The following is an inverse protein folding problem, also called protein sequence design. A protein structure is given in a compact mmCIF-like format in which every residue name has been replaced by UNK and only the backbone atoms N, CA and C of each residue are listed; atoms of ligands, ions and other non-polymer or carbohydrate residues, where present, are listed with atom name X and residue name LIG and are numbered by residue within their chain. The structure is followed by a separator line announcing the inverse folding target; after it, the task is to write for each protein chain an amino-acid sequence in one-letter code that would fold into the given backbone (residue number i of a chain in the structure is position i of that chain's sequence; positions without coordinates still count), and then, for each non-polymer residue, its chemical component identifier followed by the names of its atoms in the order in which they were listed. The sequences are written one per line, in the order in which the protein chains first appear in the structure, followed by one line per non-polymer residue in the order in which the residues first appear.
data_IF_061393288063
#
_entry.id   IF_061393288063
#
_cell.length_a   1.000
_cell.length_b   1.000
_cell.length_c   1.000
_cell.angle_alpha   90.00
_cell.angle_beta   90.00
_cell.angle_gamma   90.00
#
_symmetry.space_group_name_H-M   'P 1'
#
loop_
_entity.id
_entity.type
_entity.pdbx_description
1 polymer ?
#
# COMPACT_ATOMS: atom_id res chain seq x y z
N UNK A 1 -17.00 5.72 7.77
CA UNK A 1 -16.94 4.58 7.76
C UNK A 1 -15.50 4.16 8.52
N UNK A 2 -14.95 3.32 9.02
CA UNK A 2 -13.88 2.87 9.89
C UNK A 2 -13.20 2.10 8.78
N UNK A 3 -11.83 2.38 8.32
CA UNK A 3 -11.53 0.98 7.88
C UNK A 3 -11.07 -0.21 8.75
N UNK A 4 -11.08 -1.25 8.12
CA UNK A 4 -11.04 -2.80 8.57
C UNK A 4 -9.62 -3.20 8.01
N UNK A 5 -8.92 -3.22 9.29
CA UNK A 5 -7.46 -3.70 9.34
C UNK A 5 -7.30 -5.28 8.95
N UNK A 6 -6.26 -5.72 7.61
CA UNK A 6 -6.49 -6.71 7.36
C UNK A 6 -4.94 -7.58 8.42
N UNK A 7 -5.20 -8.35 9.00
CA UNK A 7 -4.09 -9.25 9.70
C UNK A 7 -2.90 -9.49 8.82
N UNK A 8 -1.55 -9.55 9.28
CA UNK A 8 -0.84 -10.15 8.23
C UNK A 8 0.04 -10.99 9.11
N UNK A 9 0.26 -12.06 8.53
CA UNK A 9 0.69 -13.05 9.23
C UNK A 9 3.10 -12.60 9.11
N UNK A 10 3.08 -12.36 8.47
CA UNK A 10 4.64 -11.91 8.53
C UNK A 10 5.05 -10.36 9.40
N UNK A 11 6.48 -10.42 9.83
CA UNK A 11 6.62 -9.43 10.33
C UNK A 11 7.25 -8.42 9.04
N UNK A 12 6.62 -6.75 9.94
CA UNK A 12 6.97 -5.46 9.30
C UNK A 12 8.53 -5.52 8.84
N UNK A 13 9.11 -5.15 7.72
CA UNK A 13 10.46 -4.67 7.57
C UNK A 13 10.63 -3.29 6.97
N UNK A 14 10.46 -2.65 8.05
CA UNK A 14 11.17 -0.78 8.14
C UNK A 14 12.60 -0.48 7.25
N UNK A 15 12.12 0.30 6.23
CA UNK A 15 13.43 1.09 5.75
C UNK A 15 13.83 2.48 6.87
N UNK A 16 14.42 2.38 8.02
CA UNK A 16 14.89 3.31 8.63
C UNK A 16 13.40 4.39 9.18
N UNK A 17 14.00 5.70 9.13
CA UNK A 17 13.05 6.60 9.20
C UNK A 17 12.14 7.08 8.13
N UNK A 18 12.18 6.44 6.68
CA UNK A 18 10.84 6.36 5.72
C UNK A 18 10.51 5.21 5.54
N UNK A 19 9.00 5.82 6.50
CA UNK A 19 7.80 4.67 6.54
C UNK A 19 7.32 4.79 5.21
N UNK A 20 7.15 3.67 4.58
CA UNK A 20 6.32 3.62 3.60
C UNK A 20 4.50 3.14 3.56
N UNK A 21 5.05 2.15 4.93
CA UNK A 21 3.69 2.39 6.23
C UNK A 21 3.51 3.52 7.27
N UNK A 22 2.16 3.81 7.46
CA UNK A 22 2.33 5.17 7.92
C UNK A 22 1.38 4.86 9.69
N UNK A 23 1.56 5.32 10.96
CA UNK A 23 0.59 5.08 12.32
C UNK A 23 -0.72 6.11 11.36
N UNK A 24 -1.38 5.87 10.82
CA UNK A 24 -2.56 6.75 10.29
C UNK A 24 -3.47 6.09 9.82
N UNK A 25 -4.54 6.11 10.62
CA UNK A 25 -6.09 5.74 10.39
C UNK A 25 -7.09 6.75 9.98
N UNK A 26 -6.45 7.35 8.67
CA UNK A 26 -7.30 8.43 7.55
C UNK A 26 -7.17 8.19 6.87
N UNK A 27 -8.96 7.69 6.23
CA UNK A 27 -8.90 7.13 4.81
C UNK A 27 -8.71 8.37 3.71
N UNK A 28 -8.90 7.84 2.39
CA UNK A 28 -8.28 8.62 1.24
C UNK A 28 -9.10 8.29 -0.23
N UNK A 29 -9.68 9.02 -0.92
CA UNK A 29 -10.03 8.65 -2.16
C UNK A 29 -8.98 8.52 -3.06
N UNK A 30 -9.71 7.50 -3.49
CA UNK A 30 -8.77 7.45 -5.06
C UNK A 30 -8.34 8.72 -5.81
N UNK A 31 -9.47 9.38 -5.93
CA UNK A 31 -9.48 10.98 -6.99
C UNK A 31 -8.83 11.36 -5.74
N UNK A 32 -7.87 11.59 -4.49
CA UNK A 32 -7.09 12.17 -3.86
C UNK A 32 -5.56 12.20 -3.94
N UNK A 33 -5.20 10.93 -4.91
CA UNK A 33 -3.65 10.72 -5.05
C UNK A 33 -2.94 11.45 -6.06
N UNK A 34 -3.56 12.01 -7.04
CA UNK A 34 -3.15 11.93 -8.26
C UNK A 34 -2.58 13.61 -8.08
N UNK A 35 -1.75 14.06 -7.28
CA UNK A 35 -0.98 15.28 -6.89
C UNK A 35 0.00 15.22 -5.56
N UNK A 36 0.59 13.75 -5.43
CA UNK A 36 1.89 13.64 -4.51
C UNK A 36 3.18 13.46 -4.82
N UNK A 37 4.17 14.54 -4.57
CA UNK A 37 5.35 14.26 -4.98
C UNK A 37 6.15 13.13 -4.34
N UNK A 38 7.18 12.78 -5.35
CA UNK A 38 8.36 11.82 -5.07
C UNK A 38 8.92 11.28 -3.90
N UNK A 39 8.79 10.14 -3.65
CA UNK A 39 9.46 9.69 -3.01
C UNK A 39 10.51 8.78 -3.40
N UNK A 40 12.00 9.58 -3.02
CA UNK A 40 13.09 8.83 -3.47
C UNK A 40 13.09 7.40 -3.83
N UNK A 41 13.60 7.37 -4.88
CA UNK A 41 13.79 5.96 -5.76
C UNK A 41 13.99 5.30 -4.84
N UNK A 42 14.55 4.86 -3.86
CA UNK A 42 14.48 3.80 -2.72
C UNK A 42 13.64 3.18 -2.02
N UNK A 43 12.79 4.59 -1.63
CA UNK A 43 11.78 4.57 -1.12
C UNK A 43 10.50 3.58 -1.54
N UNK A 44 10.46 3.83 -3.15
CA UNK A 44 9.92 3.15 -4.07
C UNK A 44 9.98 2.47 -4.45
N UNK A 45 11.18 1.55 -4.49
CA UNK A 45 11.01 0.18 -4.48
C UNK A 45 11.45 -0.46 -3.35
N UNK A 46 12.07 0.26 -1.89
CA UNK A 46 11.39 -1.05 -0.70
C UNK A 46 9.83 -0.81 -0.48
N UNK A 47 9.01 0.11 -1.19
CA UNK A 47 7.52 0.18 -1.20
C UNK A 47 7.10 -1.16 -2.09
N UNK A 48 7.40 -1.13 -3.26
CA UNK A 48 6.72 -2.04 -4.00
C UNK A 48 7.57 -3.36 -3.57
N UNK A 49 8.55 -3.34 -2.84
CA UNK A 49 8.93 -4.97 -2.41
C UNK A 49 8.13 -5.31 -1.21
N UNK A 50 7.63 -4.48 -0.56
CA UNK A 50 6.55 -4.77 1.12
C UNK A 50 5.36 -4.87 0.26
N UNK A 51 4.71 -4.70 -1.40
CA UNK A 51 3.68 -4.70 -1.78
C UNK A 51 3.78 -6.24 -2.11
N UNK A 52 5.17 -6.85 -3.16
CA UNK A 52 4.83 -8.16 -3.40
C UNK A 52 4.68 -9.12 -2.15
N UNK A 53 6.16 -8.85 -0.72
CA UNK A 53 5.62 -9.74 -0.04
C UNK A 53 3.97 -9.76 0.61
N UNK A 54 3.62 -8.51 0.96
CA UNK A 54 2.03 -8.64 1.54
C UNK A 54 1.12 -9.40 0.37
N UNK A 55 1.51 -9.29 -0.89
CA UNK A 55 0.48 -9.94 -1.73
C UNK A 55 0.58 -11.58 -1.67
N UNK A 56 2.35 -11.78 -0.96
CA UNK A 56 2.38 -13.27 -1.05
C UNK A 56 1.89 -14.02 0.35
N UNK A 57 1.87 -12.97 1.50
CA UNK A 57 1.67 -13.18 2.60
C UNK A 57 0.39 -13.84 2.63
N UNK A 58 -0.73 -12.70 2.05
CA UNK A 58 -2.07 -12.34 2.05
C UNK A 58 -2.62 -13.95 0.77
N UNK A 59 -1.89 -14.34 -0.05
CA UNK A 59 -2.07 -15.51 -1.33
C UNK A 59 -2.84 -14.53 -2.54
N UNK A 60 -3.03 -12.91 -2.52
CA UNK A 60 -3.33 -12.81 -3.40
C UNK A 60 -2.69 -11.25 -4.16
N UNK A 61 -2.99 -10.99 -5.27
CA UNK A 61 -2.48 -9.97 -6.05
C UNK A 61 -3.01 -8.25 -5.15
N UNK A 62 -4.32 -8.90 -4.74
CA UNK A 62 -5.30 -7.46 -3.81
C UNK A 62 -4.95 -7.73 -2.75
N UNK A 63 -3.97 -6.45 -2.53
CA UNK A 63 -3.35 -5.67 -1.18
C UNK A 63 -4.33 -5.15 -0.35
N UNK A 64 -4.42 -5.47 0.66
CA UNK A 64 -5.40 -4.26 1.32
C UNK A 64 -4.19 -3.46 2.13
N UNK A 65 -4.96 -1.99 2.14
CA UNK A 65 -4.41 -0.51 2.10
C UNK A 65 -4.30 -0.75 3.53
N UNK A 66 -4.73 -0.92 4.29
CA UNK A 66 -4.74 -0.96 6.08
C UNK A 66 -4.51 -2.27 6.74
N UNK A 67 -3.23 -2.45 7.31
CA UNK A 67 -2.76 -3.36 7.71
C UNK A 67 -2.18 -3.67 9.29
N UNK A 68 -2.54 -4.58 9.60
CA UNK A 68 -2.30 -4.92 11.04
C UNK A 68 -0.78 -6.16 11.04
N UNK A 69 0.07 -5.71 11.21
CA UNK A 69 1.03 -6.19 11.50
C UNK A 69 1.60 -6.66 12.51
N UNK A 70 2.69 -7.44 13.27
CA UNK A 70 2.81 -8.51 15.14
C UNK A 70 3.40 -7.49 15.37
N UNK A 71 4.54 -6.80 14.88
CA UNK A 71 5.57 -6.43 15.30
C UNK A 71 5.56 -4.33 15.44
N UNK A 72 4.23 -4.20 13.99
CA UNK A 72 4.46 -2.51 14.41
C UNK A 72 2.29 -2.22 14.54
N UNK A 73 1.55 -3.19 14.49
CA UNK A 73 0.23 -2.62 14.85
C UNK A 73 -0.44 -2.38 13.95
N UNK A 74 -1.22 -1.22 14.12
CA UNK A 74 -2.14 -1.11 13.13
C UNK A 74 -1.37 0.15 12.23
N UNK A 75 -1.42 0.07 10.53
CA UNK A 75 -0.74 0.56 9.96
C UNK A 75 -1.60 1.23 8.36
N UNK A 76 -1.32 2.14 7.74
CA UNK A 76 -2.24 2.09 6.59
C UNK A 76 -0.89 2.47 5.39
N UNK A 77 -1.03 2.04 4.05
CA UNK A 77 -0.11 2.41 3.10
C UNK A 77 0.22 3.93 3.33
N UNK A 78 1.48 4.34 2.40
CA UNK A 78 1.59 5.82 2.53
C UNK A 78 0.81 6.34 1.05
N UNK A 79 0.53 7.70 0.60
CA UNK A 79 -0.41 7.86 -0.05
C UNK A 79 0.82 8.18 -1.17
N UNK A 80 1.89 9.12 -0.59
CA UNK A 80 2.73 9.33 -1.81
C UNK A 80 3.46 8.09 -2.07
N UNK A 81 3.54 7.10 -1.41
CA UNK A 81 3.94 5.48 -2.01
C UNK A 81 3.18 5.05 -3.01
N UNK A 82 1.90 4.97 -2.81
CA UNK A 82 0.87 4.53 -3.35
C UNK A 82 0.55 5.39 -4.79
N UNK A 83 0.46 6.41 -4.84
CA UNK A 83 0.32 7.55 -5.97
C UNK A 83 1.14 7.21 -7.07
N UNK A 84 3.10 6.99 -6.60
CA UNK A 84 3.74 6.52 -7.47
C UNK A 84 3.87 4.86 -7.71
N UNK A 85 3.28 4.19 -7.17
CA UNK A 85 3.08 2.64 -7.83
C UNK A 85 2.10 2.82 -8.74
N UNK A 86 1.19 3.70 -8.37
CA UNK A 86 0.14 3.71 -9.70
C UNK A 86 0.86 4.31 -10.72
N UNK A 87 1.47 5.57 -10.80
CA UNK A 87 2.11 6.45 -11.85
C UNK A 87 3.25 5.18 -12.55
N UNK A 88 3.95 4.59 -11.91
CA UNK A 88 4.53 3.79 -12.45
C UNK A 88 3.94 2.59 -13.20
N UNK A 89 2.94 2.25 -12.94
CA UNK A 89 2.22 0.97 -13.60
C UNK A 89 2.16 -0.20 -12.93
N UNK A 90 2.86 0.21 -11.85
CA UNK A 90 3.05 -1.34 -10.35
C UNK A 90 2.18 -2.19 -10.08
N UNK A 91 0.68 -0.88 -9.94
CA UNK A 91 -0.56 -1.41 -9.46
C UNK A 91 -1.87 -0.64 -10.34
N UNK A 92 -2.70 -1.41 -10.78
CA UNK A 92 -3.73 -1.25 -11.42
C UNK A 92 -4.52 0.47 -10.73
N UNK A 93 -5.30 1.02 -11.48
CA UNK A 93 -6.15 1.53 -11.02
C UNK A 93 -7.05 1.99 -10.01
N UNK A 94 -6.92 2.95 -9.12
CA UNK A 94 -7.52 2.84 -7.88
C UNK A 94 -8.47 2.92 -7.77
N UNK A 95 -9.62 2.56 -7.11
CA UNK A 95 -10.80 2.46 -7.08
C UNK A 95 -11.03 2.70 -5.89
N UNK A 96 -12.26 3.48 -5.16
CA UNK A 96 -12.94 3.20 -3.86
C UNK A 96 -13.68 2.20 -3.50
N UNK A 97 -13.56 1.52 -2.44
CA UNK A 97 -14.18 0.36 -2.25
C UNK A 97 -15.61 0.83 -1.53
N UNK A 98 -16.10 -0.12 -1.08
CA UNK A 98 -18.14 0.32 -0.83
C UNK A 98 -18.17 1.50 0.34
N UNK A 99 -16.70 1.71 1.24
CA UNK A 99 -16.92 2.67 2.19
C UNK A 99 -16.16 4.21 1.33
N UNK A 100 -16.02 4.43 0.45
CA UNK A 100 -15.85 5.58 -0.20
C UNK A 100 -14.17 5.90 -0.13
N UNK A 101 -13.92 5.01 0.19
CA UNK A 101 -12.11 5.18 0.34
C UNK A 101 -11.45 4.36 -0.56
N UNK A 102 -9.94 4.09 -0.85
CA UNK A 102 -9.24 2.92 -1.26
C UNK A 102 -8.78 2.12 -0.04
N UNK A 103 -9.52 0.78 -0.21
CA UNK A 103 -9.34 -0.25 0.68
C UNK A 103 -8.53 -1.60 0.00
N UNK A 104 -8.39 -1.49 -0.57
CA UNK A 104 -7.10 -2.65 -1.38
C UNK A 104 -6.82 -1.91 -2.35
N UNK A 105 -5.41 -2.53 -3.04
CA UNK A 105 -4.49 -2.44 -3.97
C UNK A 105 -4.33 -3.62 -4.70
N UNK A 106 -4.04 -3.45 -6.31
CA UNK A 106 -3.90 -4.50 -7.02
C UNK A 106 -2.54 -3.96 -8.27
N UNK A 107 -1.92 -5.14 -7.68
CA UNK A 107 -0.71 -5.39 -8.18
C UNK A 107 -0.59 -5.48 -9.91
N UNK A 108 0.09 -5.08 -10.70
CA UNK A 108 -0.09 -5.54 -11.80
C UNK A 108 0.21 -6.48 -11.89
N UNK A 109 -0.18 -7.59 -12.71
CA UNK A 109 0.76 -8.52 -13.24
C UNK A 109 2.29 -8.37 -13.72
N UNK A 110 2.75 -8.66 -13.38
CA UNK A 110 4.61 -8.94 -13.81
C UNK A 110 4.56 -8.97 -15.28
N UNK A 111 4.43 -7.91 -15.87
CA UNK A 111 5.07 -8.45 -17.16
C UNK A 111 6.43 -8.10 -17.43
N UNK A 112 7.13 -9.41 -16.45
CA UNK A 112 7.94 -9.62 -16.98
C UNK A 112 8.12 -11.18 -17.77
N UNK A 113 8.02 -10.93 -19.17
CA UNK A 113 8.32 -12.14 -19.81
C UNK A 113 9.82 -12.12 -20.21
#
# INVERSE_FOLDING_TARGET
MNPVYTRVAIDYSPMDATKVFVKDASTFSASSLLRQRDPKSNRLHHFKRELVRLSEAVGSPRVPVFVRWPNAGRLRMDKGCLAQALESGFILDLTNGDGGFVSHVELAESKDS
#
